data_IF_102485510812
#
_entry.id   IF_102485510812
#
_cell.length_a   1.000
_cell.length_b   1.000
_cell.length_c   1.000
_cell.angle_alpha   90.00
_cell.angle_beta   90.00
_cell.angle_gamma   90.00
#
_symmetry.space_group_name_H-M   'P 1'
#
loop_
_entity.id
_entity.type
_entity.pdbx_description
1 polymer ?
#
# COMPACT_ATOMS: atom_id res chain seq x y z
N UNK A 1 1.92 -4.41 -4.40
CA UNK A 1 1.75 -4.01 -2.84
C UNK A 1 1.79 -2.59 -2.98
N UNK A 2 0.84 -1.68 -1.90
CA UNK A 2 0.35 -0.47 -2.04
C UNK A 2 0.32 -0.02 -0.55
N UNK A 3 0.86 0.94 0.32
CA UNK A 3 0.27 1.56 1.31
C UNK A 3 0.79 3.11 1.65
N UNK A 4 -0.61 3.55 2.54
CA UNK A 4 -0.47 5.13 2.57
C UNK A 4 0.38 5.05 3.94
N UNK A 5 1.03 6.38 4.11
CA UNK A 5 1.48 6.58 5.32
C UNK A 5 1.70 8.43 5.55
N UNK A 6 1.01 8.51 7.13
CA UNK A 6 1.07 9.83 7.51
C UNK A 6 2.26 10.06 7.56
N UNK A 7 3.45 9.66 7.55
CA UNK A 7 4.78 9.66 8.15
C UNK A 7 5.90 9.93 6.66
N UNK A 8 6.78 10.89 7.07
CA UNK A 8 7.94 10.84 5.83
C UNK A 8 8.19 10.16 5.82
N UNK A 9 8.65 9.72 3.96
CA UNK A 9 8.13 8.68 3.34
C UNK A 9 9.43 7.84 3.50
N UNK A 10 10.75 8.51 4.03
CA UNK A 10 12.10 7.54 4.43
C UNK A 10 11.75 7.03 5.70
N UNK A 11 11.13 7.52 6.48
CA UNK A 11 10.88 6.91 8.10
C UNK A 11 9.97 5.53 7.69
N UNK A 12 8.55 5.85 7.17
CA UNK A 12 7.92 4.66 6.88
C UNK A 12 8.18 3.85 6.27
N UNK A 13 9.56 3.68 5.04
CA UNK A 13 10.05 2.48 4.51
C UNK A 13 10.97 1.78 5.35
N UNK A 14 11.70 2.82 6.58
CA UNK A 14 12.54 2.29 7.01
C UNK A 14 12.09 1.15 8.08
N UNK A 15 10.51 1.83 8.92
CA UNK A 15 9.73 1.07 9.81
C UNK A 15 8.98 -0.40 9.02
N UNK A 16 8.87 -0.20 7.54
CA UNK A 16 7.95 -1.15 6.77
C UNK A 16 9.53 -2.17 6.77
N UNK A 17 10.58 -2.25 6.01
CA UNK A 17 11.54 -2.45 6.30
C UNK A 17 12.01 -3.33 7.28
N UNK A 18 12.05 -2.65 8.21
CA UNK A 18 12.32 -3.63 10.49
C UNK A 18 11.10 -4.28 10.26
N UNK A 19 9.57 -4.17 10.08
CA UNK A 19 8.93 -5.15 10.58
C UNK A 19 8.80 -6.32 9.45
N UNK A 20 8.96 -5.93 8.30
CA UNK A 20 8.95 -7.31 7.16
C UNK A 20 10.88 -7.72 7.50
N UNK A 21 10.96 -7.34 8.56
CA UNK A 21 12.07 -8.54 8.42
C UNK A 21 12.12 -9.00 9.79
N UNK A 22 11.63 -8.66 10.64
CA UNK A 22 11.20 -9.26 11.90
C UNK A 22 10.53 -10.15 12.34
N UNK A 23 10.04 -10.82 11.38
CA UNK A 23 8.97 -11.84 10.91
C UNK A 23 7.46 -11.92 11.92
N UNK A 24 7.13 -10.50 12.37
CA UNK A 24 6.09 -10.56 12.69
C UNK A 24 4.86 -10.44 11.77
N UNK A 25 3.98 -10.84 11.41
CA UNK A 25 2.64 -11.34 10.58
C UNK A 25 2.80 -10.33 9.49
N UNK A 26 3.60 -10.26 8.69
CA UNK A 26 3.63 -8.74 7.86
C UNK A 26 3.10 -10.02 6.50
N UNK A 27 2.04 -9.86 5.74
CA UNK A 27 1.19 -10.26 4.99
C UNK A 27 2.19 -10.17 3.21
N UNK A 28 3.06 -8.82 3.22
CA UNK A 28 4.23 -9.13 2.06
C UNK A 28 5.21 -9.55 2.27
N UNK A 29 5.74 -9.98 3.21
CA UNK A 29 6.79 -11.27 3.46
C UNK A 29 5.93 -12.79 3.32
N UNK A 30 5.30 -12.86 4.01
CA UNK A 30 4.98 -14.14 3.90
C UNK A 30 4.48 -14.38 2.66
N UNK A 31 3.47 -13.69 1.67
CA UNK A 31 3.26 -13.72 0.12
C UNK A 31 4.52 -13.77 -0.36
N UNK A 32 5.64 -12.93 -0.22
CA UNK A 32 7.04 -13.15 -1.16
C UNK A 32 7.84 -14.57 -0.57
N UNK A 33 7.56 -15.63 0.52
CA UNK A 33 8.26 -16.75 0.89
C UNK A 33 7.54 -17.63 0.39
N UNK A 34 6.06 -17.45 0.06
CA UNK A 34 5.11 -18.35 -0.78
C UNK A 34 5.41 -18.36 -2.08
N UNK A 35 5.92 -17.48 -2.82
CA UNK A 35 6.17 -17.43 -4.40
C UNK A 35 7.83 -17.71 -4.38
N UNK A 36 8.57 -17.41 -3.25
CA UNK A 36 10.16 -17.74 -3.52
C UNK A 36 10.32 -16.19 -3.96
N UNK A 37 9.64 -15.17 -3.87
CA UNK A 37 10.38 -13.63 -3.89
C UNK A 37 10.78 -12.80 -3.33
N UNK A 38 11.57 -11.98 -3.03
CA UNK A 38 11.88 -10.93 -2.27
C UNK A 38 11.51 -9.79 -2.01
N UNK A 39 11.07 -8.95 -0.91
CA UNK A 39 10.48 -7.78 -0.39
C UNK A 39 11.82 -6.45 -1.46
N UNK A 40 10.82 -5.72 -2.45
CA UNK A 40 12.14 -4.99 -2.81
C UNK A 40 11.92 -3.13 -2.76
N UNK A 41 12.23 -2.73 -1.63
CA UNK A 41 12.00 -1.68 -0.83
C UNK A 41 12.92 -0.42 -1.49
N UNK A 42 13.69 -1.24 -2.04
CA UNK A 42 14.50 0.48 -2.85
C UNK A 42 13.67 0.60 -4.24
N UNK A 43 13.23 0.12 -4.31
CA UNK A 43 12.13 -0.06 -5.58
C UNK A 43 10.48 0.42 -5.62
N UNK A 44 10.74 1.48 -4.83
CA UNK A 44 9.61 2.02 -4.09
C UNK A 44 9.03 3.69 -4.80
N UNK A 45 7.78 3.10 -5.77
CA UNK A 45 7.55 4.25 -6.39
C UNK A 45 6.37 5.23 -5.52
N UNK A 46 6.33 6.54 -5.41
CA UNK A 46 5.33 7.31 -5.25
C UNK A 46 4.02 7.96 -5.78
N UNK A 47 2.75 7.42 -5.33
CA UNK A 47 1.71 7.30 -6.31
C UNK A 47 1.11 8.60 -6.19
N UNK A 48 0.92 9.63 -5.14
CA UNK A 48 0.36 10.57 -4.75
C UNK A 48 1.00 11.00 -3.45
N UNK A 49 0.46 12.09 -3.41
CA UNK A 49 0.66 12.85 -2.06
C UNK A 49 -0.41 13.99 -1.74
N UNK A 50 -0.53 13.93 -0.68
CA UNK A 50 -1.58 14.98 0.43
C UNK A 50 -1.34 15.16 1.64
N UNK A 51 -1.27 16.44 2.38
CA UNK A 51 -1.25 16.63 3.41
C UNK A 51 -2.34 16.16 4.39
N UNK A 52 -3.51 16.04 3.56
CA UNK A 52 -4.83 15.53 3.97
C UNK A 52 -4.70 13.72 4.33
N UNK A 53 -5.36 13.07 5.72
CA UNK A 53 -5.21 11.58 5.83
C UNK A 53 -6.05 11.21 4.62
N UNK A 54 -7.47 11.89 4.93
CA UNK A 54 -8.62 11.14 4.36
C UNK A 54 -8.71 11.16 2.56
N UNK A 55 -8.03 12.30 2.24
CA UNK A 55 -7.35 11.97 0.92
C UNK A 55 -6.33 10.93 0.80
N UNK A 56 -4.72 10.56 1.21
CA UNK A 56 -4.40 9.67 1.54
C UNK A 56 -5.27 8.26 1.41
N UNK A 57 -5.93 7.86 2.21
CA UNK A 57 -6.77 6.86 2.17
C UNK A 57 -7.36 6.87 1.51
N UNK A 58 -8.39 7.99 0.86
CA UNK A 58 -9.22 7.41 -0.49
C UNK A 58 -7.98 7.26 -1.54
N UNK A 59 -7.13 7.50 -1.64
CA UNK A 59 -6.49 7.59 -3.39
C UNK A 59 -5.67 6.12 -2.78
N UNK A 60 -5.08 5.93 -1.86
CA UNK A 60 -4.83 4.31 -1.62
C UNK A 60 -5.79 3.45 -1.80
N UNK A 61 -7.02 3.35 -1.28
CA UNK A 61 -8.04 2.56 -1.84
C UNK A 61 -8.33 2.27 -3.29
N UNK A 62 -8.73 3.79 -3.50
CA UNK A 62 -8.30 3.49 -5.11
C UNK A 62 -7.90 2.84 -6.07
N UNK A 63 -6.60 2.79 -5.74
CA UNK A 63 -5.09 2.27 -6.09
C UNK A 63 -5.15 0.95 -6.16
N UNK A 64 -5.39 0.36 -4.89
CA UNK A 64 -5.41 -0.94 -4.31
C UNK A 64 -6.46 -1.60 -5.14
N UNK A 65 -7.59 -1.10 -5.26
CA UNK A 65 -8.99 -1.78 -6.00
C UNK A 65 -8.22 -1.46 -7.90
N UNK A 66 -8.11 -0.50 -7.87
CA UNK A 66 -7.69 -0.60 -9.71
C UNK A 66 -6.31 -1.35 -9.73
N UNK A 67 -5.74 -2.22 -9.01
CA UNK A 67 -4.63 -3.16 -9.44
C UNK A 67 -5.21 -4.31 -8.96
N UNK A 68 -6.24 -4.49 -8.35
CA UNK A 68 -6.66 -5.84 -8.36
C UNK A 68 -5.65 -7.24 -8.01
N UNK A 69 -5.75 -8.45 -8.40
CA UNK A 69 -4.92 -9.33 -8.50
C UNK A 69 -3.47 -8.88 -8.56
N UNK A 70 -3.21 -8.00 -8.73
CA UNK A 70 -2.21 -7.36 -9.23
C UNK A 70 -1.40 -6.79 -7.34
N UNK A 71 -2.67 -6.60 -6.68
CA UNK A 71 -2.07 -5.91 -5.19
C UNK A 71 -3.34 -6.75 -4.01
N UNK A 72 -1.65 -7.26 -3.29
CA UNK A 72 -1.88 -7.94 -1.57
C UNK A 72 -2.79 -7.00 -0.70
N UNK A 73 -2.10 -6.03 -0.92
CA UNK A 73 -2.91 -4.84 -0.45
C UNK A 73 -4.23 -4.86 -0.04
N UNK A 74 -4.82 -4.57 2.01
CA UNK A 74 -5.72 -4.45 2.14
C UNK A 74 -6.04 -2.88 1.94
N UNK A 75 -6.98 -2.24 1.85
CA UNK A 75 -7.66 -0.71 1.64
C UNK A 75 -7.65 -0.58 2.89
N UNK A 76 -7.27 0.94 3.49
CA UNK A 76 -7.19 1.89 4.88
C UNK A 76 -9.03 1.95 4.85
N UNK A 77 -9.43 2.10 3.77
CA UNK A 77 -10.84 2.91 3.75
C UNK A 77 -11.68 1.51 2.85
N UNK A 78 -12.87 1.38 3.12
CA UNK A 78 -13.69 0.83 1.81
C UNK A 78 -14.16 2.05 0.86
N UNK A 79 -14.09 1.74 -0.72
CA UNK A 79 -14.78 2.28 -1.58
C UNK A 79 -15.92 1.60 -1.77
N UNK A 80 -17.46 2.12 -2.28
CA UNK A 80 -18.35 1.58 -3.13
C UNK A 80 -18.05 1.40 -4.39
N UNK A 81 -18.61 0.70 -5.58
CA UNK A 81 -18.34 1.29 -6.91
C UNK A 81 -18.84 1.85 -7.57
N UNK A 82 -20.12 2.85 -6.77
CA UNK A 82 -19.74 4.29 -7.03
C UNK A 82 -19.18 5.44 -7.13
N UNK A 83 -18.41 5.28 -5.79
CA UNK A 83 -17.30 6.24 -5.56
C UNK A 83 -16.05 6.08 -6.07
N UNK A 84 -15.55 4.40 -6.67
CA UNK A 84 -14.67 4.23 -7.66
C UNK A 84 -15.00 4.81 -9.05
N UNK A 85 -16.11 4.86 -9.81
CA UNK A 85 -16.48 5.39 -10.66
C UNK A 85 -16.56 6.82 -10.48
N UNK A 86 -16.71 7.76 -9.46
CA UNK A 86 -16.91 8.89 -9.74
C UNK A 86 -15.01 9.49 -9.81
N UNK A 87 -14.19 8.64 -8.97
CA UNK A 87 -12.92 8.83 -8.87
C UNK A 87 -12.15 8.47 -10.24
N UNK A 88 -12.98 7.79 -11.26
CA UNK A 88 -12.34 7.30 -12.35
C UNK A 88 -12.25 8.84 -13.73
N UNK A 89 -13.12 9.50 -13.33
CA UNK A 89 -13.22 10.94 -14.10
C UNK A 89 -12.27 11.84 -13.82
#
# INVERSE_FOLDING_TARGET
>A
YVKQTGKSLNNGLREHHSNTNRKVSSHLRIRCEDFGCDCQFTKCTVLARSGDPLIREITEAEKIVRLDDKCISAPSVFLSAKELVYLAK
#
